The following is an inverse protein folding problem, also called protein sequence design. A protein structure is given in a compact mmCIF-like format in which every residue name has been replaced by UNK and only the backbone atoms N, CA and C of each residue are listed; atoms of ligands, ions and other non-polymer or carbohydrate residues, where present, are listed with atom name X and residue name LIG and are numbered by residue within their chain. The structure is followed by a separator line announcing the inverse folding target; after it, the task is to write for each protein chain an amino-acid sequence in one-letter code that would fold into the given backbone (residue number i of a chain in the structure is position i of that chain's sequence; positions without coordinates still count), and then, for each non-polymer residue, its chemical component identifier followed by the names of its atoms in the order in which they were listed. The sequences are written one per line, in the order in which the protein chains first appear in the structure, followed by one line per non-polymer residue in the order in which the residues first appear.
data_IF_985815506486
#
_entry.id   IF_985815506486
#
_cell.length_a   1.000
_cell.length_b   1.000
_cell.length_c   1.000
_cell.angle_alpha   90.00
_cell.angle_beta   90.00
_cell.angle_gamma   90.00
#
_symmetry.space_group_name_H-M   'P 1'
#
loop_
_entity.id
_entity.type
_entity.pdbx_description
1 polymer ?
#
# COMPACT_ATOMS: atom_id res chain seq x y z
N UNK A 1 -43.88 -7.38 34.13
CA UNK A 1 -42.17 -7.07 33.69
C UNK A 1 -41.91 -6.76 32.04
N UNK A 2 -41.64 -5.82 31.94
CA UNK A 2 -41.57 -5.87 30.08
C UNK A 2 -40.29 -6.80 29.56
N UNK A 3 -40.95 -7.43 28.98
CA UNK A 3 -39.56 -8.05 28.25
C UNK A 3 -38.73 -7.55 27.60
N UNK A 4 -37.62 -7.88 28.05
CA UNK A 4 -35.81 -7.60 27.49
C UNK A 4 -35.93 -6.87 26.18
N UNK A 5 -36.97 -7.60 25.06
CA UNK A 5 -37.53 -7.03 23.84
C UNK A 5 -38.11 -5.08 23.95
N UNK A 6 -38.93 -5.01 24.38
CA UNK A 6 -39.28 -3.54 25.32
C UNK A 6 -38.53 -2.94 25.45
N UNK A 7 -37.17 -3.20 26.02
CA UNK A 7 -36.51 -2.03 26.96
C UNK A 7 -35.23 -1.81 25.52
N UNK A 8 -35.19 -2.61 24.91
CA UNK A 8 -34.19 -2.45 23.58
C UNK A 8 -34.69 -1.41 22.35
N UNK A 9 -36.09 -1.43 22.37
CA UNK A 9 -36.87 -0.54 21.34
C UNK A 9 -36.60 0.83 22.02
N UNK A 10 -36.92 1.38 23.07
CA UNK A 10 -36.30 2.65 23.49
C UNK A 10 -34.90 3.02 23.97
N UNK A 11 -34.04 1.91 24.36
CA UNK A 11 -32.64 2.51 24.46
C UNK A 11 -31.87 2.82 22.91
N UNK A 12 -30.95 4.12 22.67
CA UNK A 12 -30.32 4.24 22.20
C UNK A 12 -29.57 3.01 21.99
N UNK A 13 -29.18 2.62 20.43
CA UNK A 13 -28.14 1.42 19.80
C UNK A 13 -26.57 1.21 20.51
N UNK A 14 -27.19 0.11 21.47
CA UNK A 14 -25.88 0.23 22.13
C UNK A 14 -25.07 -0.99 21.41
N UNK A 15 -23.62 -1.27 20.98
CA UNK A 15 -22.80 -2.48 20.57
C UNK A 15 -22.12 -2.55 21.45
N UNK A 16 -21.92 -4.06 21.59
CA UNK A 16 -20.26 -4.60 21.95
C UNK A 16 -19.25 -4.27 21.05
N UNK A 17 -18.47 -4.09 21.92
CA UNK A 17 -16.62 -3.52 21.22
C UNK A 17 -16.68 -4.88 20.09
N UNK A 18 -16.92 -5.95 20.29
CA UNK A 18 -16.75 -7.96 19.29
C UNK A 18 -18.11 -7.32 18.44
N UNK A 19 -19.17 -6.73 18.38
CA UNK A 19 -20.06 -6.29 17.77
C UNK A 19 -19.70 -5.69 16.47
N UNK A 20 -19.91 -4.55 16.83
CA UNK A 20 -19.15 -3.81 16.17
C UNK A 20 -18.25 -3.70 15.63
N UNK A 21 -17.37 -3.95 16.33
CA UNK A 21 -15.72 -4.88 14.87
C UNK A 21 -16.49 -6.07 13.68
N UNK A 22 -16.92 -6.40 14.61
CA UNK A 22 -18.18 -7.65 13.50
C UNK A 22 -18.59 -6.79 11.95
N UNK A 23 -19.26 -6.26 12.71
CA UNK A 23 -20.27 -5.54 11.67
C UNK A 23 -19.38 -4.50 10.92
N UNK A 24 -18.46 -3.97 11.56
CA UNK A 24 -17.11 -2.96 10.13
C UNK A 24 -16.60 -3.82 9.40
N UNK A 25 -16.17 -5.30 9.86
CA UNK A 25 -15.35 -6.69 9.34
C UNK A 25 -16.77 -6.40 7.98
N UNK A 26 -17.86 -7.17 8.35
CA UNK A 26 -19.02 -7.32 7.25
C UNK A 26 -19.00 -6.52 6.35
N UNK A 27 -19.46 -5.39 6.53
CA UNK A 27 -19.44 -3.60 5.97
C UNK A 27 -18.13 -3.77 5.11
N UNK A 28 -16.99 -3.65 5.41
CA UNK A 28 -15.23 -3.52 4.26
C UNK A 28 -15.72 -4.45 3.33
N UNK A 29 -15.64 -5.54 3.71
CA UNK A 29 -15.44 -6.59 3.19
C UNK A 29 -16.52 -6.81 2.09
N UNK A 30 -17.62 -6.28 2.30
CA UNK A 30 -19.02 -5.90 1.00
C UNK A 30 -18.68 -5.04 0.46
N UNK A 31 -18.39 -3.64 0.99
CA UNK A 31 -17.79 -2.66 0.02
C UNK A 31 -17.08 -2.84 -0.85
N UNK A 32 -15.82 -3.50 -0.22
CA UNK A 32 -14.50 -3.84 -0.98
C UNK A 32 -14.23 -5.01 -1.53
N UNK A 33 -14.66 -5.91 -2.01
CA UNK A 33 -14.72 -7.13 -2.10
C UNK A 33 -13.25 -7.52 -2.96
N UNK A 34 -12.67 -7.04 -3.48
CA UNK A 34 -11.55 -6.87 -4.60
C UNK A 34 -11.31 -5.24 -4.69
N UNK A 35 -10.20 -4.54 -4.88
CA UNK A 35 -9.94 -3.43 -5.39
C UNK A 35 -8.22 -3.32 -6.23
N UNK A 36 -8.62 -2.34 -6.74
CA UNK A 36 -6.52 -2.12 -7.06
C UNK A 36 -6.64 -0.54 -6.64
N UNK A 37 -5.12 -0.92 -6.02
CA UNK A 37 -4.44 -0.11 -5.14
C UNK A 37 -3.09 0.28 -5.61
N UNK A 38 -2.56 1.58 -5.62
CA UNK A 38 -1.22 2.10 -5.99
C UNK A 38 -0.43 2.58 -5.06
N UNK A 39 0.40 2.19 -4.69
CA UNK A 39 1.35 3.24 -3.80
C UNK A 39 2.95 2.30 -3.98
N UNK A 40 3.64 2.92 -3.25
CA UNK A 40 5.17 2.09 -2.79
C UNK A 40 5.19 1.90 -1.38
N UNK A 41 5.73 0.58 -1.64
CA UNK A 41 6.17 -0.51 -0.27
C UNK A 41 7.23 0.01 0.74
N UNK A 42 6.92 0.18 1.52
CA UNK A 42 8.09 0.58 3.06
C UNK A 42 7.52 -0.74 3.81
N UNK A 43 8.43 -0.56 5.29
CA UNK A 43 8.80 -1.91 5.94
C UNK A 43 8.35 -3.07 5.41
N UNK A 44 8.98 -3.70 4.36
CA UNK A 44 8.39 -4.84 4.25
C UNK A 44 9.44 -5.86 5.15
N UNK A 45 8.56 -6.81 5.59
CA UNK A 45 9.10 -7.65 6.35
C UNK A 45 8.13 -9.13 6.40
N UNK A 46 9.42 -10.52 6.08
CA UNK A 46 9.32 -11.42 5.74
C UNK A 46 9.02 -11.95 7.36
N UNK A 47 7.68 -13.02 7.62
CA UNK A 47 7.55 -13.43 8.77
C UNK A 47 8.63 -14.91 8.29
N UNK A 48 8.68 -15.76 9.71
CA UNK A 48 9.23 -17.32 9.96
C UNK A 48 7.90 -18.05 9.26
N UNK A 49 6.82 -17.60 9.63
CA UNK A 49 6.33 -18.48 8.97
C UNK A 49 5.43 -18.24 7.47
N UNK A 50 6.36 -17.36 6.21
CA UNK A 50 6.13 -17.58 5.15
C UNK A 50 4.88 -15.96 4.76
N UNK A 51 3.93 -15.71 5.89
CA UNK A 51 3.72 -14.46 5.90
C UNK A 51 4.67 -13.17 5.66
N UNK A 52 3.98 -12.46 4.61
CA UNK A 52 4.88 -10.83 4.36
C UNK A 52 4.00 -9.96 4.83
N UNK A 53 4.47 -8.79 5.23
CA UNK A 53 4.06 -7.63 6.05
C UNK A 53 4.59 -6.61 5.11
N UNK A 54 3.94 -5.29 4.91
CA UNK A 54 4.56 -4.28 4.78
C UNK A 54 3.47 -3.17 4.63
N UNK A 55 4.13 -1.85 4.42
CA UNK A 55 2.96 -0.62 4.71
C UNK A 55 2.93 -0.22 3.01
N UNK A 56 2.18 -0.33 2.58
CA UNK A 56 1.70 0.29 0.98
C UNK A 56 1.30 2.11 1.26
N UNK A 57 2.52 2.73 1.05
CA UNK A 57 2.04 4.46 0.96
C UNK A 57 2.38 5.15 -0.24
N UNK A 58 1.26 6.32 -0.29
CA UNK A 58 1.10 7.41 -1.33
C UNK A 58 2.05 8.51 -0.37
N UNK A 59 2.82 8.46 -1.68
CA UNK A 59 3.80 9.91 -1.13
C UNK A 59 2.94 11.06 -1.82
N UNK A 60 2.78 12.12 -1.17
CA UNK A 60 2.77 13.91 -2.35
C UNK A 60 4.00 14.63 -2.41
N UNK A 61 3.89 15.62 -2.90
CA UNK A 61 5.28 16.80 -3.04
C UNK A 61 5.51 16.62 -1.94
N UNK A 62 6.96 16.76 -2.26
CA UNK A 62 8.17 16.80 -0.81
C UNK A 62 8.06 15.39 -0.26
N UNK A 63 7.80 14.03 -0.98
CA UNK A 63 7.89 12.95 0.26
C UNK A 63 6.83 12.84 1.36
N UNK A 64 6.25 14.03 1.82
CA UNK A 64 5.06 13.80 2.77
C UNK A 64 4.31 12.43 2.56
N UNK A 65 4.16 11.60 3.15
CA UNK A 65 2.71 11.11 3.51
C UNK A 65 1.68 11.05 3.58
N UNK A 66 1.05 11.01 2.17
CA UNK A 66 -0.58 11.22 2.40
C UNK A 66 -1.61 10.36 2.57
N UNK A 67 -1.20 9.03 2.57
CA UNK A 67 -2.02 8.27 2.45
C UNK A 67 -1.00 6.74 3.11
N UNK A 68 -1.17 5.84 3.57
CA UNK A 68 -1.12 4.78 4.33
C UNK A 68 -1.52 3.43 4.56
N UNK A 69 -1.41 2.61 4.48
CA UNK A 69 -2.67 1.17 4.73
C UNK A 69 -1.72 0.11 4.95
N UNK A 70 -1.92 -0.50 6.15
CA UNK A 70 -0.74 -2.06 6.62
C UNK A 70 -1.83 -3.14 5.52
N UNK A 71 -0.69 -3.43 5.02
CA UNK A 71 -0.74 -4.62 4.40
C UNK A 71 -0.41 -6.08 4.34
N UNK A 72 -0.98 -7.35 4.27
CA UNK A 72 -0.24 -8.85 4.04
C UNK A 72 -0.59 -9.50 3.31
N UNK A 73 0.36 -10.11 2.80
CA UNK A 73 0.68 -11.03 1.93
C UNK A 73 0.58 -12.66 2.50
N UNK A 74 -0.34 -13.51 2.55
CA UNK A 74 -0.48 -14.35 3.05
C UNK A 74 0.12 -15.43 2.75
N UNK A 75 0.96 -16.64 2.99
CA UNK A 75 2.15 -17.39 2.43
C UNK A 75 1.34 -18.24 1.68
N UNK A 76 0.08 -18.40 1.16
CA UNK A 76 0.11 -18.85 -0.45
C UNK A 76 0.31 -18.08 -1.27
N UNK A 77 -0.49 -17.03 -0.99
CA UNK A 77 -0.40 -15.68 -1.71
C UNK A 77 1.57 -14.75 -1.91
N UNK A 78 1.79 -15.09 -1.09
CA UNK A 78 3.34 -14.33 -1.09
C UNK A 78 4.08 -15.27 -1.77
N UNK A 79 4.11 -16.68 -2.05
CA UNK A 79 4.61 -17.40 -3.24
C UNK A 79 4.34 -17.36 -4.15
N UNK A 80 2.94 -17.29 -4.59
CA UNK A 80 2.58 -17.00 -5.89
C UNK A 80 3.05 -15.48 -6.42
N UNK A 81 2.65 -14.46 -5.61
CA UNK A 81 2.88 -13.19 -6.27
C UNK A 81 4.85 -12.88 -6.25
N UNK A 82 5.49 -13.79 -5.53
CA UNK A 82 6.92 -13.77 -5.51
C UNK A 82 7.42 -14.55 -7.07
N UNK A 83 6.67 -15.82 -7.06
CA UNK A 83 6.80 -16.08 -8.64
C UNK A 83 6.83 -15.44 -9.63
N UNK A 84 5.48 -14.70 -9.50
CA UNK A 84 5.30 -13.95 -10.56
C UNK A 84 5.85 -12.92 -10.76
N UNK A 85 6.47 -11.70 -9.62
CA UNK A 85 7.38 -10.98 -9.92
C UNK A 85 8.81 -11.37 -10.31
N UNK A 86 9.13 -12.79 -9.70
CA UNK A 86 10.47 -12.87 -10.76
C UNK A 86 10.65 -13.69 -11.94
N UNK A 87 9.85 -13.33 -12.33
CA UNK A 87 9.47 -13.81 -14.00
C UNK A 87 9.59 -12.63 -14.61
N UNK A 88 9.63 -11.55 -13.87
CA UNK A 88 9.54 -9.55 -14.62
C UNK A 88 11.00 -9.28 -14.00
N UNK A 89 11.59 -10.20 -13.79
CA UNK A 89 13.15 -9.32 -12.73
C UNK A 89 12.44 -8.59 -11.80
N UNK A 90 11.47 -8.42 -10.75
CA UNK A 90 11.62 -7.73 -9.78
C UNK A 90 11.23 -8.43 -8.43
N UNK A 91 11.05 -7.72 -7.39
CA UNK A 91 10.96 -8.48 -6.15
C UNK A 91 10.76 -7.10 -5.38
N UNK A 92 9.71 -8.00 -4.36
CA UNK A 92 9.23 -7.18 -3.47
C UNK A 92 10.23 -6.37 -2.57
N UNK A 93 10.27 -5.04 -2.80
CA UNK A 93 11.16 -4.36 -1.81
C UNK A 93 10.79 -3.19 -1.18
N UNK A 94 11.03 -2.31 0.13
CA UNK A 94 11.23 -0.88 -0.01
C UNK A 94 11.38 0.00 -1.22
N UNK A 95 11.07 1.22 -1.37
CA UNK A 95 10.54 1.94 -2.53
C UNK A 95 10.41 1.36 -4.08
N UNK A 96 9.59 -0.08 -3.75
CA UNK A 96 8.75 -0.35 -4.85
C UNK A 96 7.47 0.26 -5.24
N UNK A 97 7.48 0.67 -6.01
CA UNK A 97 5.99 1.16 -6.57
C UNK A 97 5.46 0.05 -7.05
N UNK A 98 4.20 -0.41 -6.61
CA UNK A 98 3.41 -1.57 -7.07
C UNK A 98 1.89 -0.96 -7.37
N UNK A 99 1.14 -1.85 -8.35
CA UNK A 99 -0.71 -1.76 -8.13
C UNK A 99 -0.70 -3.39 -7.79
N UNK A 100 -1.54 -3.10 -6.67
CA UNK A 100 -1.89 -4.53 -6.29
C UNK A 100 -3.31 -4.52 -6.01
N UNK A 101 -3.96 -5.78 -6.29
CA UNK A 101 -5.64 -6.38 -6.09
C UNK A 101 -5.53 -6.87 -4.64
N UNK A 102 -6.15 -6.02 -3.77
CA UNK A 102 -6.48 -6.14 -2.08
C UNK A 102 -7.70 -6.09 -1.92
N UNK A 103 -7.61 -7.22 -1.12
CA UNK A 103 -9.30 -6.68 -0.47
C UNK A 103 -9.13 -6.19 1.27
N UNK A 104 -9.79 -5.38 1.22
CA UNK A 104 -9.78 -4.65 2.50
C UNK A 104 -10.48 -5.33 3.99
N UNK A 105 -9.69 -5.58 5.31
CA UNK A 105 -10.47 -6.27 6.03
C UNK A 105 -10.03 -5.19 7.64
N UNK A 106 -10.88 -5.81 8.16
CA UNK A 106 -10.96 -4.61 9.32
C UNK A 106 -10.71 -6.27 10.27
N UNK A 107 -9.10 -6.52 11.54
CA UNK A 107 -9.45 -7.68 12.38
C UNK A 107 -9.50 -7.14 13.71
N UNK A 108 -11.19 -7.88 13.86
CA UNK A 108 -11.65 -7.06 15.39
C UNK A 108 -11.00 -7.52 16.95
N UNK A 109 -10.28 -8.36 16.66
CA UNK A 109 -9.17 -8.64 17.63
C UNK A 109 -8.23 -7.60 18.25
N UNK A 110 -8.15 -6.97 16.80
CA UNK A 110 -7.11 -5.93 17.40
C UNK A 110 -7.27 -4.75 17.05
N UNK A 111 -9.00 -4.61 16.46
CA UNK A 111 -9.20 -3.56 15.77
C UNK A 111 -8.12 -2.72 14.63
N UNK A 112 -7.59 -3.46 13.61
CA UNK A 112 -6.82 -3.42 12.93
C UNK A 112 -7.67 -3.18 11.44
N UNK A 113 -7.30 -2.04 10.80
CA UNK A 113 -7.97 -1.97 9.27
C UNK A 113 -6.46 -2.41 8.52
N UNK A 114 -6.44 -3.47 7.67
CA UNK A 114 -5.43 -3.72 6.92
C UNK A 114 -5.86 -4.51 5.25
N UNK A 115 -5.32 -4.03 4.46
CA UNK A 115 -5.57 -4.37 3.16
C UNK A 115 -4.96 -6.16 3.06
N UNK A 116 -5.59 -7.03 2.52
CA UNK A 116 -4.83 -8.42 2.66
C UNK A 116 -4.19 -8.45 0.77
N UNK A 117 -3.08 -8.21 0.18
CA UNK A 117 -2.60 -8.33 -1.33
C UNK A 117 -2.92 -9.66 -2.00
N UNK A 118 -3.67 -9.81 -3.12
CA UNK A 118 -3.92 -10.89 -3.59
C UNK A 118 -3.38 -11.29 -4.95
N UNK A 119 -2.81 -10.19 -5.56
CA UNK A 119 -1.96 -9.85 -6.78
C UNK A 119 -1.30 -8.63 -6.90
N UNK A 120 -0.37 -8.91 -7.36
CA UNK A 120 0.72 -7.88 -7.80
C UNK A 120 0.89 -7.70 -9.11
N UNK A 121 0.69 -6.59 -10.07
CA UNK A 121 0.51 -5.79 -10.98
C UNK A 121 2.42 -5.99 -11.62
N UNK A 122 2.88 -7.23 -11.93
CA UNK A 122 4.01 -6.70 -12.28
C UNK A 122 4.70 -6.16 -13.79
N UNK A 123 3.70 -5.77 -14.88
CA UNK A 123 3.73 -4.75 -15.64
C UNK A 123 3.95 -3.43 -15.22
N UNK A 124 2.62 -2.79 -14.25
CA UNK A 124 3.28 -1.30 -13.72
C UNK A 124 4.42 -1.43 -13.09
N UNK A 125 4.65 -2.47 -12.20
CA UNK A 125 6.17 -2.32 -11.56
C UNK A 125 7.39 -2.24 -12.48
N UNK A 126 7.60 -2.48 -14.01
CA UNK A 126 8.12 -2.26 -14.99
C UNK A 126 8.18 -0.83 -15.32
N UNK A 127 6.99 -0.16 -15.43
CA UNK A 127 6.59 1.33 -15.93
C UNK A 127 7.44 1.93 -15.30
N UNK A 128 7.09 2.29 -13.88
CA UNK A 128 7.04 2.91 -12.72
C UNK A 128 8.57 2.83 -13.04
N UNK A 129 9.48 1.90 -12.57
CA UNK A 129 10.93 1.67 -13.40
C UNK A 129 11.26 2.32 -14.27
N UNK A 130 10.95 2.17 -15.32
CA UNK A 130 11.25 3.06 -16.68
C UNK A 130 11.09 4.53 -16.14
N UNK A 131 10.19 5.00 -15.78
CA UNK A 131 9.76 6.66 -15.30
C UNK A 131 10.88 6.95 -14.52
N UNK A 132 11.00 6.26 -13.60
CA UNK A 132 11.78 6.66 -12.26
C UNK A 132 13.43 6.96 -12.65
N UNK A 133 13.95 5.76 -13.97
CA UNK A 133 15.14 5.64 -14.26
C UNK A 133 15.33 7.19 -15.50
N UNK A 134 13.79 7.55 -16.19
CA UNK A 134 13.65 8.66 -17.38
C UNK A 134 13.65 10.04 -16.12
N UNK A 135 13.20 10.14 -15.22
CA UNK A 135 13.44 11.35 -14.33
C UNK A 135 14.81 11.94 -14.20
N UNK A 136 15.32 10.39 -13.50
CA UNK A 136 16.65 10.49 -12.62
C UNK A 136 17.22 11.04 -13.78
N UNK A 137 17.67 10.68 -15.55
CA UNK A 137 18.46 11.03 -16.22
C UNK A 137 18.15 12.17 -16.62
N UNK A 138 17.00 12.75 -16.71
CA UNK A 138 16.61 14.16 -17.25
C UNK A 138 17.36 15.07 -16.07
N UNK A 139 17.36 14.39 -14.45
CA UNK A 139 17.54 15.67 -13.40
C UNK A 139 19.25 15.44 -13.28
N UNK A 140 19.94 14.43 -14.07
CA UNK A 140 21.36 14.17 -14.04
C UNK A 140 21.88 15.24 -15.35
N UNK A 141 20.88 15.24 -16.27
CA UNK A 141 21.47 16.57 -17.45
C UNK A 141 21.20 17.33 -17.19
N UNK A 142 20.31 17.78 -16.45
CA UNK A 142 19.78 19.36 -15.88
C UNK A 142 20.93 19.66 -14.71
N UNK A 143 21.58 19.07 -14.22
CA UNK A 143 22.32 19.40 -13.08
C UNK A 143 23.76 19.36 -13.59
N UNK A 144 24.05 18.61 -14.63
CA UNK A 144 25.09 18.48 -15.82
C UNK A 144 25.35 20.03 -16.61
N UNK A 145 24.67 20.35 -17.25
CA UNK A 145 24.03 21.61 -18.23
C UNK A 145 24.26 22.86 -16.89
N UNK A 146 23.67 23.21 -15.87
CA UNK A 146 24.14 23.76 -14.59
C UNK A 146 25.26 23.78 -13.87
N UNK A 147 26.64 22.90 -13.73
CA UNK A 147 27.47 22.85 -13.85
C UNK A 147 28.10 23.23 -15.14
N UNK A 148 27.66 22.62 -16.06
CA UNK A 148 28.91 23.30 -17.66
C UNK A 148 28.81 24.73 -17.51
N UNK A 149 27.22 25.92 -17.29
CA UNK A 149 27.02 26.89 -17.18
C UNK A 149 27.71 27.82 -16.53
N UNK A 150 28.09 27.28 -15.32
CA UNK A 150 28.63 28.24 -13.85
C UNK A 150 30.15 27.67 -14.20
N UNK A 151 31.00 26.91 -15.34
CA UNK A 151 32.01 26.65 -15.32
C UNK A 151 32.13 27.87 -16.43
N UNK A 152 31.52 28.27 -17.52
CA UNK A 152 32.03 29.08 -18.58
C UNK A 152 32.33 30.12 -17.90
N UNK A 153 34.33 30.29 -18.41
CA UNK A 153 34.58 31.74 -18.03
C UNK A 153 33.49 33.29 -18.57
N UNK A 154 33.37 34.20 -17.14
CA UNK A 154 32.84 35.51 -17.85
C UNK A 154 33.70 35.77 -19.21
N UNK A 155 33.04 36.20 -20.34
CA UNK A 155 33.79 37.11 -21.66
C UNK A 155 34.36 37.85 -20.48
N UNK A 156 35.85 38.45 -21.17
CA UNK A 156 36.11 39.38 -20.53
C UNK A 156 35.69 40.78 -21.71
N UNK A 157 35.19 41.77 -20.85
CA UNK A 157 34.73 43.08 -20.90
C UNK A 157 35.73 43.98 -22.05
#
# INVERSE_FOLDING_TARGET
MPSRESAEEFAPETYSVSRLGRELQALLREAYPTVWVVGEVQRFKTHASGHVYFELVEKGDGDAVVGKLDAVLWKGDALRVRAQLERHGQRLADGLQIRCRVAVDFYPPHGKLQIQVKEVDPVFGEGALARRRAETLAELAREGLLEANRALPLAPL
#
